data_IF_565998596851
#
_entry.id   IF_565998596851
#
_cell.length_a   1.000
_cell.length_b   1.000
_cell.length_c   1.000
_cell.angle_alpha   90.00
_cell.angle_beta   90.00
_cell.angle_gamma   90.00
#
_symmetry.space_group_name_H-M   'P 1'
#
loop_
_entity.id
_entity.type
_entity.pdbx_description
1 polymer ?
#
# COMPACT_ATOMS: atom_id res chain seq x y z
N UNK A 1 57.23 -2.23 -36.49
CA UNK A 1 57.18 -2.37 -35.44
C UNK A 1 56.00 -1.35 -34.20
N UNK A 2 55.09 -1.22 -35.43
CA UNK A 2 54.39 0.18 -34.50
C UNK A 2 52.87 -0.47 -33.89
N UNK A 3 52.24 -1.78 -34.30
CA UNK A 3 51.09 -1.96 -33.98
C UNK A 3 50.85 -3.18 -31.94
N UNK A 4 52.15 -3.02 -31.90
CA UNK A 4 52.13 -3.65 -30.44
C UNK A 4 52.57 -2.91 -28.84
N UNK A 5 52.97 -1.11 -29.44
CA UNK A 5 52.82 -0.47 -28.46
C UNK A 5 51.91 0.54 -28.18
N UNK A 6 50.45 0.40 -28.98
CA UNK A 6 49.49 0.77 -28.74
C UNK A 6 48.69 0.02 -27.63
N UNK A 7 48.81 -0.93 -27.44
CA UNK A 7 47.90 -2.37 -26.94
C UNK A 7 48.51 -2.27 -25.05
N UNK A 8 49.94 -2.36 -24.90
CA UNK A 8 50.41 -2.28 -23.84
C UNK A 8 50.20 -0.72 -23.24
N UNK A 9 50.30 0.57 -23.26
CA UNK A 9 50.24 1.75 -22.93
C UNK A 9 48.72 2.33 -22.32
N UNK A 10 47.82 1.43 -23.35
CA UNK A 10 46.30 1.48 -23.13
C UNK A 10 45.40 0.67 -21.82
N UNK A 11 46.28 -0.62 -21.52
CA UNK A 11 46.13 -1.41 -20.26
C UNK A 11 46.54 -0.83 -19.18
N UNK A 12 47.52 0.01 -19.28
CA UNK A 12 48.00 0.01 -18.01
C UNK A 12 47.76 1.56 -17.61
N UNK A 13 46.55 2.42 -18.56
CA UNK A 13 46.14 3.36 -18.62
C UNK A 13 44.66 3.27 -17.39
N UNK A 14 44.34 1.53 -18.01
CA UNK A 14 43.09 1.31 -17.78
C UNK A 14 43.33 0.49 -16.18
N UNK A 15 44.09 -0.12 -15.72
CA UNK A 15 44.50 -0.84 -14.89
C UNK A 15 44.52 0.15 -13.64
N UNK A 16 44.62 1.74 -13.96
CA UNK A 16 44.23 2.53 -12.37
C UNK A 16 43.38 3.16 -12.07
N UNK A 17 42.47 2.96 -12.80
CA UNK A 17 40.89 3.41 -12.70
C UNK A 17 39.48 2.54 -12.05
N UNK A 18 39.80 1.11 -11.93
CA UNK A 18 39.29 0.27 -11.23
C UNK A 18 39.56 -0.02 -9.72
N UNK A 19 39.94 1.24 -8.94
CA UNK A 19 39.37 1.20 -7.34
C UNK A 19 37.77 1.00 -7.25
N UNK A 20 37.39 -0.31 -7.04
CA UNK A 20 36.00 -0.06 -6.89
C UNK A 20 35.71 0.56 -5.80
N UNK A 21 35.09 1.62 -6.68
CA UNK A 21 34.25 3.14 -5.96
C UNK A 21 32.92 1.94 -5.38
N UNK A 22 33.21 1.83 -4.14
CA UNK A 22 32.43 1.27 -3.13
C UNK A 22 31.73 3.03 -2.88
N UNK A 23 30.33 2.79 -4.06
CA UNK A 23 29.73 3.83 -3.62
C UNK A 23 29.28 3.82 -1.94
N UNK A 24 29.46 4.66 -1.16
CA UNK A 24 28.58 4.30 0.16
C UNK A 24 27.07 4.19 -0.33
N UNK A 25 26.76 2.92 0.51
CA UNK A 25 25.19 2.66 0.27
C UNK A 25 24.53 3.79 0.47
N UNK A 26 24.09 4.43 -0.15
CA UNK A 26 22.72 5.38 0.15
C UNK A 26 21.98 5.04 0.86
N UNK A 27 21.83 5.20 2.49
CA UNK A 27 20.63 4.99 3.49
C UNK A 27 19.49 5.01 2.47
N UNK A 28 18.77 3.79 2.15
CA UNK A 28 17.22 3.87 1.55
C UNK A 28 16.51 4.57 2.29
N UNK A 29 15.70 5.44 1.50
CA UNK A 29 14.71 6.79 2.02
C UNK A 29 13.75 5.73 2.12
N UNK A 30 12.69 6.07 3.83
CA UNK A 30 11.89 5.82 3.92
C UNK A 30 10.87 6.86 3.71
N UNK A 31 9.92 6.51 3.06
CA UNK A 31 8.64 7.26 2.69
C UNK A 31 7.45 7.20 3.34
N UNK A 32 6.98 8.23 4.05
CA UNK A 32 5.51 7.90 4.45
C UNK A 32 4.27 8.49 3.24
N UNK A 33 3.72 8.18 2.51
CA UNK A 33 2.95 8.66 1.64
C UNK A 33 1.41 9.06 2.43
N UNK A 34 0.97 9.67 2.53
CA UNK A 34 -0.51 10.32 2.89
C UNK A 34 -1.12 10.99 1.87
N UNK A 35 -2.38 10.33 2.27
CA UNK A 35 -3.57 10.71 1.14
C UNK A 35 -5.18 10.81 2.59
N UNK A 36 -5.37 12.34 2.21
CA UNK A 36 -6.56 12.45 3.24
C UNK A 36 -7.31 13.83 2.33
N UNK A 37 -8.02 15.02 3.38
CA UNK A 37 -8.90 16.17 3.32
C UNK A 37 -7.88 17.04 3.82
N UNK A 38 -6.96 17.78 2.95
CA UNK A 38 -5.69 18.63 3.73
C UNK A 38 -5.67 19.39 1.90
N UNK A 39 -5.40 20.98 1.56
CA UNK A 39 -5.07 21.34 1.19
C UNK A 39 -3.19 21.81 0.80
N UNK A 40 -3.56 22.77 2.30
CA UNK A 40 -1.98 23.62 2.66
C UNK A 40 -1.58 23.08 4.04
N UNK A 41 -0.55 22.65 3.84
CA UNK A 41 0.08 22.17 5.19
C UNK A 41 1.37 22.60 5.55
N UNK A 42 1.41 23.65 6.49
CA UNK A 42 3.11 24.42 7.02
C UNK A 42 2.69 25.70 5.87
N UNK A 43 1.94 26.11 5.38
CA UNK A 43 1.96 27.23 4.10
C UNK A 43 2.16 26.32 2.90
N UNK A 44 2.71 25.29 3.22
CA UNK A 44 2.89 24.83 1.30
C UNK A 44 1.77 23.92 0.63
N UNK A 45 1.31 24.26 -0.56
CA UNK A 45 0.07 23.17 -0.73
C UNK A 45 0.34 21.86 -1.65
N UNK A 46 -0.33 21.55 -1.30
CA UNK A 46 -0.09 19.41 -1.09
C UNK A 46 -1.76 19.06 -1.83
N UNK A 47 -2.14 19.34 -1.79
CA UNK A 47 -3.63 19.33 -2.31
C UNK A 47 -3.88 17.50 -1.98
N UNK A 48 -4.33 17.29 -1.26
CA UNK A 48 -4.96 15.63 -0.66
C UNK A 48 -4.05 14.32 -0.48
N UNK A 49 -2.80 14.69 -1.28
CA UNK A 49 -1.71 13.76 -1.68
C UNK A 49 0.02 14.20 -1.08
N UNK A 50 0.49 13.65 -0.44
CA UNK A 50 1.60 14.31 -0.11
C UNK A 50 2.35 13.30 0.07
N UNK A 51 4.01 12.59 0.45
CA UNK A 51 4.94 11.58 1.38
C UNK A 51 5.78 12.80 2.30
N UNK A 52 5.93 12.07 3.51
CA UNK A 52 7.16 12.49 4.36
C UNK A 52 8.02 11.66 4.07
N UNK A 53 9.25 12.34 4.05
CA UNK A 53 10.51 11.66 3.65
C UNK A 53 11.31 11.80 5.07
N UNK A 54 11.19 10.49 5.76
CA UNK A 54 12.35 10.73 6.91
C UNK A 54 13.92 10.60 7.03
N UNK A 55 14.31 10.83 5.92
CA UNK A 55 16.09 10.89 5.77
C UNK A 55 15.61 12.46 5.79
N UNK A 56 15.36 13.18 4.82
CA UNK A 56 14.97 14.67 4.89
C UNK A 56 14.34 15.39 5.87
N UNK A 57 13.22 14.61 6.83
CA UNK A 57 12.61 15.27 7.67
C UNK A 57 11.37 16.37 7.33
N UNK A 58 11.07 15.89 6.31
CA UNK A 58 10.59 17.02 5.10
C UNK A 58 9.08 16.24 4.41
N UNK A 59 7.94 17.09 4.65
CA UNK A 59 7.17 16.90 3.18
C UNK A 59 7.18 17.42 2.17
N UNK A 60 6.80 16.07 1.26
CA UNK A 60 7.17 16.35 0.07
C UNK A 60 5.91 16.51 -1.05
N UNK A 61 5.64 17.22 -2.22
CA UNK A 61 4.52 17.52 -2.72
C UNK A 61 4.44 16.34 -3.83
N UNK A 62 3.51 15.71 -4.37
CA UNK A 62 3.33 15.09 -5.94
C UNK A 62 2.92 15.52 -6.71
N UNK A 63 3.73 16.33 -7.37
CA UNK A 63 2.98 17.90 -8.46
C UNK A 63 1.72 18.18 -8.10
N UNK A 64 0.82 18.51 -8.36
CA UNK A 64 -0.81 19.70 -7.87
C UNK A 64 -1.26 19.10 -7.25
N UNK A 65 -1.03 17.22 -7.28
CA UNK A 65 -1.63 16.71 -5.98
C UNK A 65 -3.39 16.36 -6.53
N UNK A 66 -4.77 16.57 -5.68
CA UNK A 66 -5.73 16.12 -6.59
C UNK A 66 -6.48 17.06 -6.30
N UNK A 67 -7.50 17.33 -7.11
CA UNK A 67 -8.71 18.20 -6.59
C UNK A 67 -9.70 18.13 -5.98
N UNK A 68 -9.76 16.66 -5.29
CA UNK A 68 -10.73 16.26 -3.88
C UNK A 68 -10.03 15.31 -2.99
N UNK A 69 -10.83 14.99 -1.85
CA UNK A 69 -9.93 13.99 -0.84
C UNK A 69 -9.42 12.79 -1.51
N UNK A 70 -8.13 12.32 -0.93
CA UNK A 70 -8.21 10.52 -0.94
C UNK A 70 -8.34 10.15 0.00
N UNK A 71 -9.04 8.67 -0.53
CA UNK A 71 -9.50 8.06 0.76
C UNK A 71 -8.26 6.60 1.30
N UNK A 72 -7.83 6.11 -0.15
CA UNK A 72 -6.92 5.36 -0.25
C UNK A 72 -5.77 5.78 -0.37
N UNK A 73 -4.61 5.37 -0.16
CA UNK A 73 -3.13 4.94 -0.97
C UNK A 73 -2.24 3.60 -0.67
N UNK A 74 -2.36 3.29 -1.77
CA UNK A 74 -1.48 1.90 -1.55
C UNK A 74 -0.06 1.93 -2.48
N UNK A 75 1.07 1.50 -2.46
CA UNK A 75 2.31 1.31 -2.54
C UNK A 75 2.51 0.09 -3.42
N UNK A 76 2.90 -0.10 -4.56
CA UNK A 76 3.41 -1.71 -4.80
C UNK A 76 4.81 -2.03 -4.29
N UNK A 77 5.18 -3.27 -5.01
CA UNK A 77 6.72 -3.65 -4.70
C UNK A 77 7.52 -2.38 -5.31
N UNK A 78 7.33 -2.67 -6.94
CA UNK A 78 8.17 -1.59 -7.50
C UNK A 78 8.14 -0.04 -6.78
N UNK A 79 7.17 0.55 -5.70
CA UNK A 79 7.54 1.92 -5.65
C UNK A 79 6.06 2.82 -6.32
N UNK A 80 5.80 2.52 -6.87
CA UNK A 80 4.48 3.20 -7.48
C UNK A 80 3.15 3.06 -6.47
N UNK A 81 2.78 4.44 -6.84
CA UNK A 81 1.99 5.08 -5.60
C UNK A 81 0.30 4.91 -6.23
N UNK A 82 -0.93 4.51 -5.73
CA UNK A 82 -2.14 4.12 -5.87
C UNK A 82 -2.92 5.05 -5.10
N UNK A 83 -3.41 5.83 -5.84
CA UNK A 83 -4.52 6.39 -5.04
C UNK A 83 -5.96 6.38 -5.21
N UNK A 84 -6.64 6.18 -4.43
CA UNK A 84 -8.30 6.39 -4.85
C UNK A 84 -9.42 7.08 -3.44
N UNK A 85 -10.37 7.79 -4.40
CA UNK A 85 -10.54 9.06 -3.34
C UNK A 85 -12.41 9.39 -4.22
N UNK A 86 -12.48 10.71 -3.41
CA UNK A 86 -13.42 11.36 -4.29
C UNK A 86 -12.91 12.72 -4.93
N UNK A 87 -12.38 12.43 -6.04
CA UNK A 87 -11.72 13.33 -6.96
C UNK A 87 -12.05 13.26 -8.43
N UNK A 88 -11.59 14.21 -9.13
CA UNK A 88 -11.80 13.70 -10.68
C UNK A 88 -10.53 14.01 -11.17
N UNK A 89 -9.81 14.80 -10.64
CA UNK A 89 -8.57 14.90 -11.49
C UNK A 89 -7.36 15.12 -10.48
N UNK A 90 -6.22 14.49 -10.78
CA UNK A 90 -4.58 14.84 -10.21
C UNK A 90 -3.47 15.20 -11.35
N UNK A 91 -3.02 16.33 -10.68
CA UNK A 91 -2.30 17.00 -11.29
C UNK A 91 -3.17 17.90 -12.72
N UNK A 92 -2.72 17.31 -13.89
CA UNK A 92 -3.10 17.87 -15.39
C UNK A 92 -4.23 16.43 -15.95
N UNK A 93 -4.01 15.13 -15.19
CA UNK A 93 -4.55 14.67 -15.75
C UNK A 93 -6.23 14.33 -14.96
N UNK A 94 -6.89 13.74 -16.22
CA UNK A 94 -8.72 13.44 -15.49
C UNK A 94 -8.78 12.20 -15.35
N UNK A 95 -8.17 12.06 -14.17
CA UNK A 95 -8.32 10.23 -14.37
C UNK A 95 -8.92 9.95 -13.27
N UNK A 96 -9.90 10.56 -12.24
CA UNK A 96 -10.28 10.33 -10.88
C UNK A 96 -11.70 9.31 -10.83
N UNK A 97 -12.11 8.70 -10.03
CA UNK A 97 -11.40 8.41 -9.01
C UNK A 97 -10.39 7.68 -8.41
N UNK A 98 -9.05 7.18 -9.68
CA UNK A 98 -8.52 6.35 -9.89
C UNK A 98 -7.16 7.56 -10.10
N UNK A 99 -5.81 6.98 -9.41
CA UNK A 99 -4.72 7.57 -10.36
C UNK A 99 -3.40 6.93 -9.31
N UNK A 100 -2.31 7.01 -10.54
CA UNK A 100 -1.64 6.17 -10.20
C UNK A 100 -0.02 7.25 -10.83
N UNK A 101 1.06 7.17 -9.77
CA UNK A 101 2.17 7.87 -9.65
C UNK A 101 3.23 6.93 -10.10
N UNK A 102 4.18 6.98 -11.26
CA UNK A 102 5.03 6.41 -11.65
C UNK A 102 6.20 6.87 -10.85
N UNK A 103 6.77 6.21 -9.84
CA UNK A 103 7.98 6.61 -9.23
C UNK A 103 9.35 7.12 -9.40
N UNK A 104 9.08 6.16 -11.03
CA UNK A 104 10.81 6.35 -11.88
C UNK A 104 10.53 7.78 -12.48
N UNK A 105 9.51 8.20 -12.76
CA UNK A 105 9.09 9.29 -13.73
C UNK A 105 8.90 10.54 -12.55
N UNK A 106 8.59 9.95 -11.70
CA UNK A 106 7.93 11.24 -10.59
C UNK A 106 7.01 11.88 -11.16
N UNK A 107 5.78 11.55 -11.72
CA UNK A 107 4.61 11.93 -12.41
C UNK A 107 3.48 10.94 -12.04
N UNK A 108 2.43 11.29 -12.78
CA UNK A 108 1.05 11.17 -12.46
C UNK A 108 0.68 10.23 -14.11
N UNK A 109 1.22 9.21 -14.54
CA UNK A 109 0.28 8.29 -15.49
C UNK A 109 -0.71 8.37 -16.03
N UNK A 110 -0.95 7.96 -17.47
CA UNK A 110 -2.54 7.68 -18.25
C UNK A 110 -2.75 6.21 -17.83
N UNK A 111 -4.10 6.59 -16.66
CA UNK A 111 -4.60 4.98 -16.53
C UNK A 111 -5.21 4.07 -17.75
N UNK A 112 -5.73 5.12 -18.53
CA UNK A 112 -6.55 4.57 -19.66
C UNK A 112 -8.28 4.62 -19.19
N UNK A 113 -8.30 5.58 -17.85
CA UNK A 113 -9.96 5.82 -17.61
C UNK A 113 -9.70 7.16 -17.52
N UNK A 114 -10.70 7.89 -17.61
CA UNK A 114 -11.66 9.10 -17.73
C UNK A 114 -12.38 9.18 -16.53
N UNK A 115 -12.35 10.57 -16.27
CA UNK A 115 -13.39 10.98 -14.87
C UNK A 115 -14.71 10.90 -15.68
N UNK A 116 -14.71 10.89 -16.51
CA UNK A 116 -16.51 11.14 -17.20
C UNK A 116 -16.83 9.15 -17.52
N UNK A 117 -16.07 8.61 -16.88
CA UNK A 117 -16.41 7.25 -16.94
C UNK A 117 -17.16 6.83 -15.67
N UNK A 118 -16.97 7.75 -15.24
CA UNK A 118 -17.23 7.29 -13.68
C UNK A 118 -18.84 8.13 -13.39
N UNK A 119 -19.41 7.63 -12.91
CA UNK A 119 -21.07 8.83 -12.36
C UNK A 119 -20.42 9.47 -11.29
N UNK A 120 -20.96 10.79 -11.37
CA UNK A 120 -20.96 12.07 -10.34
C UNK A 120 -21.16 11.68 -9.09
N UNK A 121 -20.12 11.77 -7.74
CA UNK A 121 -20.46 11.15 -6.80
C UNK A 121 -19.79 9.97 -6.55
N UNK A 122 -19.25 8.85 -7.44
CA UNK A 122 -18.30 7.84 -7.18
C UNK A 122 -17.18 8.20 -6.23
N UNK A 123 -17.00 7.33 -5.23
CA UNK A 123 -15.70 7.53 -4.40
C UNK A 123 -15.05 6.27 -4.82
N UNK A 124 -13.62 5.98 -4.71
CA UNK A 124 -13.11 4.82 -4.34
C UNK A 124 -12.42 4.77 -2.96
N UNK A 125 -12.76 3.89 -2.18
CA UNK A 125 -12.47 3.65 -0.96
C UNK A 125 -10.74 2.98 -0.83
N UNK A 126 -11.30 1.42 -1.35
CA UNK A 126 -10.13 0.51 -1.09
C UNK A 126 -9.06 0.55 -2.58
N UNK A 127 -7.98 0.06 -2.27
CA UNK A 127 -6.93 -0.03 -3.74
C UNK A 127 -6.22 -1.18 -3.28
N UNK A 128 -6.03 -2.28 -4.05
CA UNK A 128 -4.48 -3.20 -3.59
C UNK A 128 -4.39 -3.85 -4.93
N UNK A 129 -3.09 -4.13 -4.87
CA UNK A 129 -2.73 -4.87 -6.09
C UNK A 129 -1.86 -6.11 -6.28
N UNK A 130 -1.62 -6.69 -6.94
CA UNK A 130 -0.57 -7.95 -7.04
C UNK A 130 0.14 -7.96 -8.18
N UNK A 131 1.49 -7.86 -7.92
CA UNK A 131 2.63 -7.67 -8.93
C UNK A 131 3.00 -9.18 -9.27
N UNK A 132 3.19 -9.33 -10.38
CA UNK A 132 4.19 -10.45 -11.19
C UNK A 132 5.46 -9.88 -11.09
N UNK A 133 6.44 -11.15 -10.44
CA UNK A 133 7.92 -11.35 -10.43
C UNK A 133 8.33 -10.42 -12.00
N UNK A 134 9.33 -9.49 -11.80
CA UNK A 134 9.84 -8.06 -13.21
C UNK A 134 9.88 -8.66 -14.31
N UNK A 135 9.26 -7.46 -14.85
CA UNK A 135 8.74 -7.56 -16.67
C UNK A 135 9.53 -7.66 -17.09
N UNK A 136 9.50 -8.19 -18.56
CA UNK A 136 10.20 -8.53 -19.42
C UNK A 136 11.11 -7.61 -20.22
N UNK A 137 10.40 -6.24 -19.85
CA UNK A 137 11.56 -4.96 -19.93
C UNK A 137 10.92 -3.98 -18.99
N UNK A 138 11.47 -3.31 -18.32
CA UNK A 138 11.65 -2.36 -17.71
C UNK A 138 10.42 -0.89 -18.05
N UNK A 139 9.19 -1.08 -18.51
CA UNK A 139 8.46 -0.46 -19.31
C UNK A 139 8.03 0.76 -18.50
N UNK A 140 9.04 1.76 -18.72
CA UNK A 140 8.95 3.32 -18.18
C UNK A 140 7.40 3.88 -18.76
N UNK A 141 6.61 3.34 -19.63
CA UNK A 141 5.66 3.87 -20.45
C UNK A 141 4.11 2.84 -20.07
N UNK A 142 3.86 2.90 -19.30
CA UNK A 142 2.08 2.08 -19.46
C UNK A 142 1.98 1.72 -17.88
N UNK A 143 0.61 1.03 -17.61
CA UNK A 143 0.32 0.53 -16.48
C UNK A 143 1.33 -0.32 -16.16
N UNK A 144 1.57 -0.44 -14.63
CA UNK A 144 3.12 -1.45 -14.43
C UNK A 144 2.35 -2.75 -14.54
N UNK A 145 3.52 -3.77 -14.01
CA UNK A 145 3.27 -5.43 -14.13
C UNK A 145 2.22 -6.09 -13.20
N UNK A 146 1.27 -5.22 -12.71
CA UNK A 146 -0.15 -5.74 -11.77
C UNK A 146 -1.14 -5.54 -11.64
N UNK A 147 -1.24 -6.58 -11.58
CA UNK A 147 -3.23 -6.53 -11.01
C UNK A 147 -3.73 -5.57 -10.66
N UNK A 148 -4.57 -4.78 -10.39
CA UNK A 148 -5.10 -3.59 -9.58
C UNK A 148 -6.64 -4.02 -9.08
N UNK A 149 -6.84 -4.17 -8.26
CA UNK A 149 -7.91 -4.40 -7.54
C UNK A 149 -8.96 -3.18 -7.17
N UNK A 150 -9.51 -2.56 -7.32
CA UNK A 150 -10.50 -1.60 -6.92
C UNK A 150 -11.55 -1.43 -6.44
N UNK A 151 -12.26 -0.96 -5.15
CA UNK A 151 -13.36 -1.14 -4.18
C UNK A 151 -13.55 0.10 -3.97
N UNK A 152 -15.09 0.50 -3.79
CA UNK A 152 -15.52 2.06 -3.78
C UNK A 152 -17.09 1.90 -3.88
N UNK A 153 -17.97 3.17 -3.75
CA UNK A 153 -19.32 3.23 -3.74
C UNK A 153 -19.14 4.37 -5.23
N UNK A 154 -19.11 3.44 -6.55
CA UNK A 154 -18.92 3.98 -7.28
C UNK A 154 -19.92 2.94 -8.64
N UNK A 155 -20.26 3.74 -10.02
CA UNK A 155 -20.34 3.02 -11.06
C UNK A 155 -20.01 4.01 -11.96
N UNK A 156 -19.07 2.92 -13.00
CA UNK A 156 -18.23 2.96 -14.28
C UNK A 156 -18.36 2.66 -15.56
N UNK A 157 -18.32 3.00 -16.12
CA UNK A 157 -18.69 2.19 -17.57
C UNK A 157 -17.17 2.51 -18.13
N UNK A 158 -16.69 0.74 -18.38
CA UNK A 158 -15.43 0.55 -18.67
C UNK A 158 -15.18 -0.34 -19.78
N UNK A 159 -14.78 -0.08 -20.99
CA UNK A 159 -14.76 -1.00 -22.31
C UNK A 159 -15.87 -1.89 -22.46
N UNK A 160 -17.01 -1.25 -22.43
CA UNK A 160 -18.52 -1.64 -22.77
C UNK A 160 -18.93 -2.50 -21.63
N UNK A 161 -18.93 -2.23 -20.82
CA UNK A 161 -19.37 -2.79 -19.47
C UNK A 161 -19.55 -1.93 -18.15
N UNK A 162 -20.43 -2.02 -17.29
CA UNK A 162 -21.10 -1.49 -16.08
C UNK A 162 -20.12 -1.81 -14.83
N UNK A 163 -19.33 -1.07 -14.36
CA UNK A 163 -18.24 -1.34 -13.06
C UNK A 163 -19.27 -0.90 -11.75
N UNK A 164 -19.69 -1.91 -10.97
CA UNK A 164 -20.40 -1.20 -9.49
C UNK A 164 -19.69 -1.23 -8.86
N UNK A 165 -19.03 -0.54 -7.69
CA UNK A 165 -18.57 -0.92 -6.71
C UNK A 165 -16.91 -1.87 -6.79
N UNK A 166 -16.86 -2.19 -7.62
CA UNK A 166 -15.46 -2.86 -8.42
C UNK A 166 -15.31 -2.73 -9.23
N UNK A 167 -13.48 -2.85 -9.48
CA UNK A 167 -13.04 -2.50 -10.94
C UNK A 167 -11.89 -2.93 -10.48
N UNK A 168 -10.92 -3.83 -11.99
CA UNK A 168 -9.91 -4.22 -11.54
C UNK A 168 -9.30 -4.27 -13.16
N UNK A 169 -8.37 -3.68 -13.29
CA UNK A 169 -7.20 -3.88 -14.32
C UNK A 169 -6.31 -4.86 -14.02
N UNK A 170 -6.61 -6.31 -15.60
CA UNK A 170 -6.13 -7.35 -15.35
C UNK A 170 -4.93 -6.94 -16.37
N UNK A 171 -3.65 -7.02 -15.74
CA UNK A 171 -2.32 -6.73 -16.39
C UNK A 171 -2.06 -7.33 -17.33
N UNK A 172 -2.56 -8.87 -17.37
CA UNK A 172 -2.13 -9.92 -18.49
C UNK A 172 -2.99 -9.45 -19.90
N UNK A 173 -4.32 -8.96 -19.69
CA UNK A 173 -5.06 -8.28 -20.69
C UNK A 173 -4.86 -7.05 -21.26
N UNK A 174 -3.76 -6.11 -20.31
CA UNK A 174 -3.61 -4.48 -20.19
C UNK A 174 -5.17 -3.73 -20.48
N UNK A 175 -6.29 -4.13 -19.55
CA UNK A 175 -7.57 -3.58 -19.77
C UNK A 175 -8.15 -3.18 -18.45
N UNK A 176 -8.97 -2.53 -18.02
CA UNK A 176 -9.94 -2.11 -17.43
C UNK A 176 -11.23 -3.18 -17.56
N UNK A 177 -11.43 -3.93 -16.63
CA UNK A 177 -12.50 -5.06 -16.65
C UNK A 177 -13.54 -4.93 -15.46
N UNK A 178 -14.53 -5.44 -15.54
CA UNK A 178 -15.56 -5.27 -14.54
C UNK A 178 -15.12 -6.95 -13.27
N UNK A 179 -15.46 -7.34 -12.58
CA UNK A 179 -15.56 -8.32 -11.58
C UNK A 179 -17.34 -9.02 -11.69
N UNK A 180 -16.82 -10.38 -11.64
CA UNK A 180 -18.33 -10.91 -11.78
C UNK A 180 -19.04 -10.87 -10.96
N UNK A 181 -20.09 -11.27 -10.88
CA UNK A 181 -21.47 -11.30 -9.91
C UNK A 181 -21.20 -11.38 -8.60
N UNK A 182 -20.90 -10.70 -7.93
CA UNK A 182 -21.65 -10.31 -6.62
C UNK A 182 -22.52 -9.05 -5.97
N UNK A 183 -23.67 -9.11 -5.27
CA UNK A 183 -24.50 -8.01 -4.87
C UNK A 183 -23.31 -7.16 -3.69
N UNK A 184 -23.19 -5.85 -4.47
CA UNK A 184 -22.47 -4.94 -3.01
C UNK A 184 -23.18 -3.73 -3.44
N UNK A 185 -23.14 -2.96 -2.13
CA UNK A 185 -23.44 -1.97 -2.07
C UNK A 185 -22.50 -0.79 -1.98
N UNK A 186 -21.40 -0.92 -1.22
CA UNK A 186 -19.89 -0.71 -0.95
C UNK A 186 -18.87 -1.82 -0.94
N UNK A 187 -17.70 -1.46 -1.02
CA UNK A 187 -16.63 -2.17 -0.76
C UNK A 187 -15.66 -1.25 -0.03
N UNK A 188 -15.37 -0.99 1.22
CA UNK A 188 -14.42 -0.33 2.07
C UNK A 188 -13.20 -0.66 2.23
N UNK A 189 -12.97 -2.00 2.07
CA UNK A 189 -11.31 -2.53 1.91
C UNK A 189 -11.31 -3.48 0.98
N UNK A 190 -10.04 -3.55 0.87
CA UNK A 190 -9.30 -4.39 -0.69
C UNK A 190 -8.34 -5.05 0.43
N UNK A 191 -8.00 -6.33 0.35
CA UNK A 191 -6.46 -6.77 0.74
C UNK A 191 -5.95 -8.18 -0.08
N UNK A 192 -4.58 -7.75 -0.36
CA UNK A 192 -4.08 -8.70 -0.95
C UNK A 192 -2.84 -8.98 -0.12
N UNK A 193 -2.16 -10.41 -0.77
CA UNK A 193 -0.76 -10.34 -0.05
C UNK A 193 0.14 -9.07 -0.27
N UNK A 194 0.35 -8.39 1.10
CA UNK A 194 1.14 -7.26 1.66
C UNK A 194 2.50 -7.64 1.14
N UNK A 195 2.81 -8.86 0.99
CA UNK A 195 4.19 -8.63 0.27
C UNK A 195 4.37 -9.43 -0.78
N UNK A 196 4.19 -8.93 -1.82
CA UNK A 196 3.98 -9.56 -3.50
C UNK A 196 5.43 -10.60 -4.01
N UNK A 197 6.29 -11.16 -3.25
CA UNK A 197 7.45 -11.74 -3.93
C UNK A 197 6.50 -12.96 -4.31
N UNK A 198 5.09 -13.75 -3.73
CA UNK A 198 4.42 -14.79 -4.38
C UNK A 198 2.81 -14.37 -4.40
N UNK A 199 2.93 -15.03 -5.97
CA UNK A 199 1.19 -14.57 -6.55
C UNK A 199 0.20 -15.37 -5.63
N UNK A 200 -0.88 -15.20 -4.93
CA UNK A 200 -2.24 -15.98 -4.06
C UNK A 200 -3.38 -15.66 -4.60
N UNK A 201 -3.56 -16.29 -4.81
CA UNK A 201 -5.02 -16.62 -5.83
C UNK A 201 -6.55 -16.08 -4.45
N UNK A 202 -6.04 -15.44 -3.72
CA UNK A 202 -7.17 -14.78 -3.16
C UNK A 202 -7.08 -13.20 -2.39
N UNK A 203 -8.23 -12.48 -2.94
CA UNK A 203 -8.47 -10.89 -3.06
C UNK A 203 -9.64 -11.07 -1.62
N UNK A 204 -9.54 -10.32 -0.11
CA UNK A 204 -10.64 -10.43 0.71
C UNK A 204 -11.19 -9.06 0.64
N UNK A 205 -11.98 -8.90 0.41
CA UNK A 205 -13.10 -7.24 0.39
C UNK A 205 -13.85 -7.64 1.71
N UNK A 206 -13.78 -5.99 2.49
CA UNK A 206 -15.05 -5.65 3.37
C UNK A 206 -15.71 -4.61 2.60
N UNK A 207 -16.83 -4.88 2.93
CA UNK A 207 -17.75 -4.00 2.81
C UNK A 207 -19.08 -4.50 3.02
N UNK A 208 -20.37 -4.03 2.07
CA UNK A 208 -21.87 -4.36 2.16
C UNK A 208 -22.12 -5.52 1.15
N UNK A 209 -22.21 -6.84 1.21
CA UNK A 209 -22.67 -7.60 0.00
C UNK A 209 -23.55 -8.34 0.88
N UNK A 210 -24.32 -8.87 -0.34
CA UNK A 210 -25.68 -9.73 -0.19
C UNK A 210 -25.82 -11.14 -0.97
N UNK A 211 -26.47 -11.59 -0.27
CA UNK A 211 -27.19 -13.03 -1.38
C UNK A 211 -28.42 -12.90 -2.20
N UNK A 212 -28.43 -14.08 -3.05
CA UNK A 212 -29.69 -13.80 -3.69
C UNK A 212 -31.45 -13.83 -2.67
N UNK A 213 -30.89 -13.65 -1.43
CA UNK A 213 -32.46 -13.81 -0.16
C UNK A 213 -32.06 -12.39 0.79
N UNK A 214 -30.90 -11.61 0.03
CA UNK A 214 -31.17 -9.86 0.42
C UNK A 214 -30.49 -10.40 1.82
N UNK A 215 -29.46 -11.89 2.24
CA UNK A 215 -28.89 -11.07 3.64
C UNK A 215 -27.47 -10.34 3.56
N UNK A 216 -27.32 -9.56 4.21
CA UNK A 216 -26.08 -8.66 4.46
C UNK A 216 -24.80 -9.99 4.69
N UNK A 217 -23.67 -9.62 4.00
CA UNK A 217 -22.50 -10.40 5.09
C UNK A 217 -21.14 -8.96 4.72
N UNK A 218 -20.49 -8.95 5.44
CA UNK A 218 -19.69 -7.90 5.61
C UNK A 218 -17.83 -7.95 5.03
N UNK A 219 -17.97 -9.79 4.54
CA UNK A 219 -16.55 -9.84 3.98
C UNK A 219 -17.09 -10.65 2.79
N UNK A 220 -16.09 -10.55 1.64
CA UNK A 220 -16.12 -11.41 0.69
C UNK A 220 -14.87 -12.03 -0.13
N UNK A 221 -14.98 -13.22 -0.26
CA UNK A 221 -13.32 -13.57 -0.70
C UNK A 221 -13.72 -13.78 -2.55
N UNK A 222 -12.92 -13.37 -3.02
CA UNK A 222 -12.74 -13.92 -4.66
C UNK A 222 -11.60 -14.56 -4.95
N UNK A 223 -11.57 -15.68 -5.01
CA UNK A 223 -10.42 -16.84 -5.64
C UNK A 223 -10.08 -16.31 -7.30
N UNK A 224 -9.22 -16.00 -7.91
CA UNK A 224 -8.31 -15.66 -9.21
C UNK A 224 -8.25 -16.90 -9.68
N UNK A 225 -8.29 -18.44 -9.23
CA UNK A 225 -7.65 -19.61 -9.56
C UNK A 225 -8.58 -19.88 -11.11
N UNK A 226 -9.89 -19.53 -11.06
CA UNK A 226 -10.82 -19.76 -11.80
C UNK A 226 -10.89 -18.44 -13.32
N UNK A 227 -11.49 -18.45 -14.32
CA UNK A 227 -11.76 -17.37 -15.20
C UNK A 227 -13.11 -17.57 -15.53
N UNK A 228 -14.15 -16.99 -15.08
CA UNK A 228 -14.47 -16.09 -13.89
C UNK A 228 -14.26 -16.77 -12.67
N UNK A 229 -13.44 -15.86 -11.62
CA UNK A 229 -12.85 -16.65 -10.60
C UNK A 229 -14.42 -16.11 -9.50
N UNK A 230 -14.00 -17.59 -8.54
CA UNK A 230 -15.39 -17.62 -7.55
C UNK A 230 -15.64 -16.45 -6.82
N UNK A 231 -16.88 -16.08 -5.90
CA UNK A 231 -17.15 -15.56 -4.77
C UNK A 231 -17.54 -16.32 -3.65
N UNK A 232 -16.99 -16.13 -2.69
CA UNK A 232 -17.53 -16.83 -1.47
C UNK A 232 -17.77 -15.43 -0.40
N UNK A 233 -19.15 -15.81 0.30
CA UNK A 233 -19.69 -14.71 1.15
C UNK A 233 -19.43 -15.49 2.39
N UNK A 234 -19.28 -14.31 3.13
CA UNK A 234 -18.46 -14.76 4.79
C UNK A 234 -19.25 -14.11 6.21
N UNK A 235 -19.87 -14.87 6.24
CA UNK A 235 -20.61 -14.49 7.72
C UNK A 235 -20.12 -14.12 8.87
N UNK A 236 -20.69 -13.41 9.50
CA UNK A 236 -20.40 -13.57 11.09
C UNK A 236 -19.50 -12.10 11.29
N UNK A 237 -18.83 -11.38 10.04
CA UNK A 237 -18.12 -9.82 10.26
C UNK A 237 -19.57 -9.01 10.16
N UNK A 238 -19.74 -7.49 10.69
CA UNK A 238 -19.93 -6.91 10.00
C UNK A 238 -19.55 -5.34 10.41
N UNK A 239 -19.81 -4.32 9.45
CA UNK A 239 -18.99 -3.01 9.18
C UNK A 239 -17.34 -3.24 9.39
N UNK A 240 -16.49 -4.08 8.27
CA UNK A 240 -15.20 -4.01 8.04
C UNK A 240 -14.60 -2.83 7.55
N UNK A 241 -13.74 -2.43 8.75
CA UNK A 241 -12.84 -1.60 8.77
C UNK A 241 -11.35 -1.89 7.90
N UNK A 242 -10.96 -3.14 7.78
CA UNK A 242 -9.81 -3.43 7.50
C UNK A 242 -9.32 -4.53 7.99
N UNK A 243 -8.29 -5.24 6.45
CA UNK A 243 -8.45 -6.65 6.56
C UNK A 243 -6.39 -6.60 6.18
N UNK A 244 -5.90 -7.52 7.29
CA UNK A 244 -4.93 -7.50 7.33
C UNK A 244 -4.78 -8.92 7.18
N UNK A 245 -3.60 -8.96 5.88
CA UNK A 245 -3.41 -10.29 5.24
C UNK A 245 -1.94 -10.53 4.76
N UNK A 246 -1.12 -11.33 5.29
CA UNK A 246 0.64 -11.64 4.90
C UNK A 246 0.97 -12.93 5.17
N UNK A 247 0.59 -13.76 4.15
CA UNK A 247 1.04 -15.12 4.11
C UNK A 247 2.46 -15.40 4.23
N UNK A 248 3.60 -14.41 4.47
CA UNK A 248 4.50 -14.74 4.66
C UNK A 248 4.67 -14.87 6.45
N UNK A 249 4.42 -14.50 6.95
CA UNK A 249 4.29 -14.34 8.38
C UNK A 249 3.45 -15.57 8.97
N UNK A 250 2.16 -15.53 8.28
CA UNK A 250 1.10 -16.90 9.24
C UNK A 250 0.73 -17.56 8.03
N UNK A 251 0.18 -18.30 8.66
CA UNK A 251 -0.50 -19.02 7.53
C UNK A 251 -1.26 -18.43 5.72
N UNK A 252 -1.03 -19.22 5.16
CA UNK A 252 -1.35 -18.54 4.16
C UNK A 252 -3.41 -18.86 4.05
N UNK A 253 -3.82 -19.29 4.98
CA UNK A 253 -5.17 -19.16 5.63
C UNK A 253 -5.64 -18.45 6.12
N UNK A 254 -4.64 -18.05 7.46
CA UNK A 254 -5.33 -16.72 8.48
C UNK A 254 -5.30 -15.67 7.62
N UNK A 255 -6.80 -14.50 8.26
CA UNK A 255 -6.68 -13.41 7.80
C UNK A 255 -7.26 -12.99 8.93
N UNK A 256 -6.69 -11.48 9.20
CA UNK A 256 -6.94 -10.48 10.40
C UNK A 256 -8.00 -9.81 9.95
N UNK A 257 -9.03 -9.31 10.58
CA UNK A 257 -10.18 -8.71 10.27
C UNK A 257 -10.41 -7.49 11.45
N UNK A 258 -10.68 -6.42 11.02
CA UNK A 258 -11.04 -5.36 11.68
C UNK A 258 -12.70 -5.13 11.43
N UNK A 259 -13.52 -4.92 12.66
CA UNK A 259 -15.22 -4.96 12.27
C UNK A 259 -15.77 -4.21 13.49
N UNK A 260 -17.05 -3.65 13.07
CA UNK A 260 -17.52 -3.04 14.14
C UNK A 260 -18.74 -4.43 14.83
N UNK A 261 -18.31 -5.10 14.31
CA UNK A 261 -19.21 -6.66 15.20
C UNK A 261 -18.93 -7.84 14.86
N UNK A 262 -18.81 -8.99 15.57
CA UNK A 262 -18.69 -10.13 15.21
C UNK A 262 -19.70 -11.14 15.72
N UNK A 263 -20.11 -12.05 14.79
CA UNK A 263 -20.80 -13.29 15.50
C UNK A 263 -20.51 -13.70 16.72
N UNK A 264 -19.42 -14.15 16.30
CA UNK A 264 -18.36 -15.10 17.49
C UNK A 264 -18.17 -14.01 18.83
N UNK A 265 -18.65 -14.56 20.17
CA UNK A 265 -18.94 -13.42 20.84
C UNK A 265 -17.38 -13.07 21.84
N UNK A 266 -16.36 -13.77 21.02
CA UNK A 266 -15.03 -14.00 21.64
C UNK A 266 -14.24 -12.56 21.31
N UNK A 267 -14.67 -12.47 20.01
CA UNK A 267 -14.25 -11.62 19.02
C UNK A 267 -14.27 -10.52 19.20
N UNK A 268 -13.43 -8.90 19.44
CA UNK A 268 -14.26 -7.60 19.83
C UNK A 268 -13.22 -6.63 19.01
N UNK A 269 -13.80 -6.42 18.52
CA UNK A 269 -13.31 -5.30 17.08
C UNK A 269 -11.88 -6.14 16.14
N UNK A 270 -11.54 -7.03 16.36
CA UNK A 270 -10.88 -7.22 15.93
C UNK A 270 -10.70 -9.31 15.85
N UNK A 271 -10.67 -10.11 14.88
CA UNK A 271 -11.04 -11.33 14.85
C UNK A 271 -9.89 -12.00 13.73
N UNK A 272 -9.48 -13.18 14.05
CA UNK A 272 -9.51 -13.82 13.09
C UNK A 272 -10.31 -15.20 11.87
N UNK A 273 -9.91 -14.68 10.67
CA UNK A 273 -10.78 -16.18 9.95
C UNK A 273 -9.93 -16.61 9.28
N UNK A 274 -9.90 -18.03 9.33
CA UNK A 274 -9.13 -19.04 8.86
C UNK A 274 -9.88 -19.54 7.36
N UNK A 275 -9.54 -19.60 6.19
CA UNK A 275 -10.23 -19.45 5.32
C UNK A 275 -10.44 -21.14 4.82
N UNK A 276 -9.72 -22.01 5.48
CA UNK A 276 -9.99 -23.52 5.21
C UNK A 276 -10.70 -24.00 5.23
N UNK A 277 -10.46 -23.84 7.17
CA UNK A 277 -11.74 -24.20 8.09
C UNK A 277 -13.10 -23.49 7.93
N UNK A 278 -13.08 -22.37 7.34
CA UNK A 278 -14.08 -21.63 7.26
C UNK A 278 -14.10 -21.22 8.58
N UNK A 279 -13.47 -20.92 9.57
CA UNK A 279 -13.79 -20.36 11.14
C UNK A 279 -13.35 -19.19 11.63
N UNK A 280 -13.59 -18.46 12.43
CA UNK A 280 -13.32 -17.56 13.07
C UNK A 280 -12.65 -17.75 14.60
N UNK A 281 -11.83 -17.32 14.66
CA UNK A 281 -11.00 -17.49 16.21
C UNK A 281 -10.60 -15.79 17.04
N UNK A 282 -10.62 -15.85 18.09
CA UNK A 282 -10.05 -15.03 18.94
C UNK A 282 -8.71 -14.92 19.01
N UNK A 283 -7.99 -15.67 18.15
CA UNK A 283 -6.67 -15.74 18.16
C UNK A 283 -6.03 -14.25 17.58
N UNK A 284 -6.21 -13.48 17.19
CA UNK A 284 -6.09 -11.86 17.13
C UNK A 284 -5.96 -11.18 18.49
N UNK A 285 -6.73 -11.75 19.12
CA UNK A 285 -6.96 -10.81 20.31
C UNK A 285 -8.40 -10.02 20.59
N UNK A 286 -8.47 -9.29 21.40
CA UNK A 286 -9.97 -8.90 21.42
C UNK A 286 -9.89 -6.63 21.78
N UNK A 287 -9.97 -6.29 21.18
CA UNK A 287 -10.38 -4.91 21.60
C UNK A 287 -11.62 -4.50 22.35
N UNK A 288 -11.93 -4.38 23.74
CA UNK A 288 -13.28 -4.25 24.73
C UNK A 288 -13.81 -3.03 24.39
N UNK A 289 -13.30 -1.72 24.19
CA UNK A 289 -13.98 -0.56 24.17
C UNK A 289 -13.32 -0.15 22.51
N UNK A 290 -13.85 0.73 21.76
CA UNK A 290 -13.88 1.91 21.14
C UNK A 290 -13.93 1.16 19.66
N UNK A 291 -13.62 2.04 18.37
CA UNK A 291 -14.03 1.47 17.13
C UNK A 291 -12.39 1.20 16.24
N UNK A 292 -12.47 -0.04 16.05
CA UNK A 292 -11.14 -0.08 15.56
C UNK A 292 -11.13 -0.29 13.91
N UNK A 293 -10.28 0.87 13.40
CA UNK A 293 -9.89 1.66 11.80
C UNK A 293 -8.98 0.61 11.03
N UNK A 294 -8.13 0.77 11.87
CA UNK A 294 -7.22 0.04 10.97
C UNK A 294 -6.39 -1.36 11.73
N UNK A 295 -5.51 -1.99 11.22
CA UNK A 295 -4.93 -3.50 12.03
C UNK A 295 -3.30 -3.32 11.09
N UNK A 296 -2.18 -3.70 11.53
CA UNK A 296 -1.34 -4.16 11.01
C UNK A 296 -0.45 -4.83 11.91
N UNK A 297 0.27 -6.08 11.72
CA UNK A 297 1.23 -6.67 12.01
C UNK A 297 2.50 -6.19 12.24
N UNK A 298 2.88 -6.05 13.79
CA UNK A 298 4.28 -5.89 14.08
C UNK A 298 5.03 -6.84 14.71
N UNK A 299 6.64 -7.34 14.13
CA UNK A 299 6.95 -8.03 14.76
C UNK A 299 7.63 -7.91 15.70
N UNK A 300 8.34 -8.10 17.10
CA UNK A 300 9.54 -7.55 17.92
C UNK A 300 8.82 -6.67 18.65
N UNK A 301 7.64 -6.56 19.14
CA UNK A 301 6.95 -5.57 20.47
C UNK A 301 6.55 -6.50 20.98
N UNK A 302 6.08 -7.79 21.25
CA UNK A 302 6.07 -8.50 22.44
C UNK A 302 7.20 -9.20 23.17
N UNK A 303 6.54 -9.34 24.65
CA UNK A 303 8.16 -10.24 25.10
C UNK A 303 7.98 -11.73 24.56
N UNK A 304 7.28 -12.07 23.94
CA UNK A 304 7.09 -13.82 23.19
C UNK A 304 7.58 -14.09 21.75
N UNK A 305 8.26 -13.08 21.50
CA UNK A 305 8.98 -13.66 19.94
C UNK A 305 8.75 -13.66 18.87
N UNK A 306 6.79 -14.10 19.40
CA UNK A 306 5.94 -14.38 17.60
C UNK A 306 5.08 -12.75 17.36
N UNK A 307 5.29 -11.80 17.73
CA UNK A 307 4.56 -10.40 17.31
C UNK A 307 3.30 -10.12 17.20
N UNK A 308 2.85 -8.61 17.70
CA UNK A 308 1.65 -8.09 17.72
C UNK A 308 1.02 -7.52 16.46
N UNK A 309 -0.59 -8.04 16.15
CA UNK A 309 -1.97 -7.53 15.58
C UNK A 309 -1.99 -5.54 16.38
N UNK A 310 -2.02 -4.64 15.87
CA UNK A 310 -1.15 -3.42 16.40
C UNK A 310 -2.80 -2.82 15.79
N UNK A 311 -3.76 -2.41 16.58
CA UNK A 311 -4.82 -1.48 16.33
C UNK A 311 -5.00 -0.01 16.40
N UNK A 312 -5.56 0.36 15.03
CA UNK A 312 -5.39 1.68 14.93
C UNK A 312 -7.34 2.21 15.08
N UNK A 313 -7.49 3.01 15.63
CA UNK A 313 -8.59 3.55 15.90
C UNK A 313 -9.21 4.39 17.18
N UNK A 314 -10.45 4.71 17.61
CA UNK A 314 -10.73 5.09 18.72
C UNK A 314 -10.79 4.13 20.21
N UNK A 315 -9.82 3.01 20.05
CA UNK A 315 -9.64 2.17 20.92
C UNK A 315 -9.07 2.47 22.24
N UNK A 316 -9.63 2.48 23.81
CA UNK A 316 -8.70 2.60 24.85
C UNK A 316 -8.05 1.15 25.44
N UNK A 317 -6.94 1.32 25.45
CA UNK A 317 -5.77 0.65 25.99
C UNK A 317 -6.00 0.81 27.38
N UNK A 318 -5.77 -0.01 27.83
CA UNK A 318 -6.10 -1.03 29.35
C UNK A 318 -4.32 -0.59 30.46
N UNK A 319 -3.75 -1.75 29.37
CA UNK A 319 -2.63 -1.41 29.35
C UNK A 319 -2.06 -3.02 30.00
N UNK A 320 -2.94 -4.03 29.83
CA UNK A 320 -2.70 -5.58 30.18
C UNK A 320 -2.77 -6.64 29.89
N UNK A 321 -2.94 -6.25 28.13
CA UNK A 321 -3.11 -7.39 27.14
C UNK A 321 -1.78 -7.62 26.43
N UNK A 322 -1.53 -8.78 25.75
CA UNK A 322 -0.91 -9.13 24.84
C UNK A 322 -0.16 -8.19 23.70
N UNK A 323 -0.65 -6.90 23.45
CA UNK A 323 -0.81 -6.03 22.40
C UNK A 323 -0.56 -4.70 22.90
N UNK A 324 -0.42 -4.68 24.20
CA UNK A 324 -0.15 -3.12 24.74
C UNK A 324 1.09 -2.43 24.49
N UNK A 325 2.17 -3.37 24.27
CA UNK A 325 3.41 -2.80 24.11
C UNK A 325 4.10 -1.03 23.58
N UNK A 326 3.20 -1.05 22.55
CA UNK A 326 3.21 0.65 22.33
C UNK A 326 2.12 1.32 23.77
N UNK A 327 2.92 1.68 24.78
CA UNK A 327 2.46 1.71 25.94
C UNK A 327 1.46 3.27 26.32
N UNK A 328 2.15 3.46 27.50
CA UNK A 328 1.12 4.87 27.97
C UNK A 328 1.02 6.15 27.46
N UNK A 329 1.82 5.96 26.16
CA UNK A 329 2.37 7.83 25.20
C UNK A 329 1.10 7.00 23.90
N UNK A 330 0.58 6.27 23.45
CA UNK A 330 -0.13 5.95 22.16
C UNK A 330 -0.66 7.35 21.91
N UNK A 331 -1.26 7.95 20.50
CA UNK A 331 -2.16 8.89 20.19
C UNK A 331 -3.22 8.74 20.76
N UNK A 332 -3.64 9.45 21.56
CA UNK A 332 -5.28 9.73 22.26
C UNK A 332 -6.49 9.95 21.05
N UNK A 333 -6.06 10.11 19.75
CA UNK A 333 -6.78 10.86 18.69
C UNK A 333 -6.99 8.99 17.78
N UNK A 334 -8.37 9.75 17.69
CA UNK A 334 -9.13 8.65 16.13
C UNK A 334 -7.93 8.39 15.26
N UNK A 335 -7.30 7.16 15.21
CA UNK A 335 -6.33 6.78 13.76
C UNK A 335 -7.19 6.63 12.71
N UNK A 336 -7.07 6.96 11.07
CA UNK A 336 -8.08 6.50 10.27
C UNK A 336 -6.41 6.22 9.29
N UNK A 337 -5.61 6.41 9.19
CA UNK A 337 -4.43 5.96 8.29
C UNK A 337 -3.94 5.38 9.13
N UNK A 338 -3.13 4.62 8.91
CA UNK A 338 -1.86 3.51 9.57
C UNK A 338 -1.06 2.38 8.90
N UNK A 339 0.51 2.46 8.74
CA UNK A 339 0.82 1.71 8.61
C UNK A 339 2.36 1.14 9.02
N UNK A 340 2.78 -0.01 8.53
CA UNK A 340 4.05 -0.02 9.66
C UNK A 340 5.58 -0.06 8.73
N UNK A 341 6.72 0.11 9.18
CA UNK A 341 7.93 0.11 9.36
C UNK A 341 8.16 -1.45 8.16
N UNK A 342 8.64 -1.98 7.40
CA UNK A 342 8.53 -3.41 6.88
C UNK A 342 9.52 -4.19 7.50
N UNK A 343 9.01 -5.43 7.47
CA UNK A 343 9.54 -6.81 8.52
C UNK A 343 10.90 -7.31 8.19
N UNK A 344 11.52 -7.10 6.79
CA UNK A 344 12.69 -7.69 6.43
C UNK A 344 13.67 -7.02 5.83
N UNK A 345 14.44 -5.88 6.17
CA UNK A 345 15.41 -5.42 5.59
C UNK A 345 16.80 -5.96 6.25
N UNK A 346 17.55 -6.57 5.00
CA UNK A 346 18.94 -6.95 5.47
C UNK A 346 19.91 -6.08 5.86
N UNK A 347 19.15 -4.73 5.08
CA UNK A 347 20.26 -3.42 5.10
C UNK A 347 19.79 -2.24 6.31
N UNK A 348 20.90 -1.43 6.49
CA UNK A 348 20.29 -0.71 7.44
C UNK A 348 19.42 0.54 6.84
N UNK A 349 18.25 0.46 7.14
CA UNK A 349 17.43 1.65 6.82
C UNK A 349 17.24 2.84 7.90
N UNK A 350 17.31 4.26 7.42
CA UNK A 350 17.58 5.36 8.24
C UNK A 350 15.74 5.64 8.98
N UNK A 351 15.64 5.78 9.51
CA UNK A 351 14.76 5.89 10.64
C UNK A 351 13.59 5.14 10.44
N UNK A 352 13.52 3.82 10.03
CA UNK A 352 12.43 3.22 9.67
C UNK A 352 12.92 1.64 9.78
N UNK A 353 12.71 0.79 11.08
CA UNK A 353 13.30 -0.18 11.48
C UNK A 353 11.57 -1.13 11.67
N UNK A 354 12.21 -2.38 11.75
CA UNK A 354 10.67 -3.39 12.14
C UNK A 354 10.51 -2.95 13.39
N UNK A 355 9.21 -2.90 13.94
CA UNK A 355 8.14 -2.42 14.67
C UNK A 355 7.87 -0.88 14.80
N UNK A 356 8.80 0.07 13.74
CA UNK A 356 8.14 1.64 13.98
C UNK A 356 7.02 1.67 12.83
N UNK A 357 6.01 2.40 13.36
CA UNK A 357 4.89 2.56 13.08
C UNK A 357 4.27 3.98 12.70
N UNK A 358 3.68 4.61 11.51
CA UNK A 358 3.17 5.58 11.02
C UNK A 358 1.69 5.66 10.70
N UNK A 359 1.19 7.00 11.87
CA UNK A 359 -0.67 6.91 12.39
C UNK A 359 -0.56 8.36 11.92
N UNK A 360 -1.95 8.60 11.34
CA UNK A 360 -2.54 9.84 11.12
C UNK A 360 -3.69 9.93 11.08
N UNK A 361 -4.54 10.83 11.20
CA UNK A 361 -6.41 11.37 11.28
C UNK A 361 -6.55 12.64 11.14
N UNK A 362 -7.09 13.29 12.24
CA UNK A 362 -8.05 14.62 12.05
C UNK A 362 -7.01 15.10 12.99
N UNK A 363 -6.13 16.05 12.54
CA UNK A 363 -5.22 17.22 13.00
C UNK A 363 -3.90 16.16 13.32
N UNK A 364 -3.13 15.05 12.92
CA UNK A 364 -2.42 14.94 13.56
C UNK A 364 -1.37 13.90 12.40
N UNK A 365 -0.20 13.81 12.32
CA UNK A 365 0.66 12.72 11.72
C UNK A 365 1.50 12.20 12.15
N UNK A 366 1.70 11.12 12.99
CA UNK A 366 3.31 10.70 14.23
C UNK A 366 3.81 9.16 13.79
N UNK A 367 4.83 9.38 13.96
CA UNK A 367 5.85 8.38 13.91
C UNK A 367 6.11 7.78 14.55
N UNK A 368 6.23 6.40 15.68
CA UNK A 368 6.71 5.59 16.84
C UNK A 368 8.15 5.05 15.74
N UNK A 369 9.14 5.55 16.43
CA UNK A 369 10.51 4.80 16.00
C UNK A 369 10.99 4.36 17.04
N UNK A 370 11.12 2.71 16.52
CA UNK A 370 11.14 1.44 17.14
C UNK A 370 12.87 1.44 17.71
N UNK A 371 13.49 2.33 16.71
CA UNK A 371 14.94 2.05 17.86
C UNK A 371 15.02 3.48 18.84
N UNK A 372 14.60 4.70 18.42
CA UNK A 372 14.47 5.59 19.90
C UNK A 372 13.35 5.00 21.10
N UNK A 373 12.36 4.35 20.63
CA UNK A 373 11.36 3.74 21.35
C UNK A 373 10.80 4.85 21.85
N UNK A 374 10.19 5.95 20.57
CA UNK A 374 9.46 7.14 21.43
C UNK A 374 8.73 7.30 20.15
N UNK A 375 7.53 8.21 20.06
CA UNK A 375 6.73 9.03 19.16
C UNK A 375 7.06 10.28 18.90
N UNK A 376 7.24 10.79 17.41
CA UNK A 376 7.83 11.79 17.44
C UNK A 376 6.29 12.79 16.33
N UNK A 377 6.00 14.08 16.38
CA UNK A 377 5.19 14.25 15.64
C UNK A 377 5.82 14.93 14.31
N UNK A 378 4.97 14.51 13.25
CA UNK A 378 5.64 14.99 11.71
C UNK A 378 4.90 15.95 11.53
N UNK A 379 3.64 16.72 12.19
CA UNK A 379 2.97 17.49 11.76
C UNK A 379 2.61 18.24 13.15
N UNK A 380 2.43 19.40 13.27
CA UNK A 380 1.68 19.89 14.32
C UNK A 380 0.82 21.16 13.99
N UNK A 381 0.05 21.08 13.02
CA UNK A 381 -1.11 22.43 12.58
C UNK A 381 -2.19 21.33 12.83
N UNK A 382 -3.28 22.15 12.49
CA UNK A 382 -4.45 22.01 12.47
C UNK A 382 -5.26 21.94 11.57
N UNK A 383 -6.54 21.58 11.29
CA UNK A 383 -7.10 21.59 9.86
C UNK A 383 -7.10 20.57 8.51
N UNK A 384 -6.15 19.23 9.15
CA UNK A 384 -6.47 18.51 8.06
C UNK A 384 -6.82 17.17 8.30
N UNK A 385 -7.31 16.20 7.42
CA UNK A 385 -7.30 14.92 7.74
C UNK A 385 -6.35 14.10 7.11
N UNK A 386 -5.57 13.03 7.40
CA UNK A 386 -4.98 11.77 6.91
C UNK A 386 -6.14 10.63 6.92
N UNK A 387 -6.53 10.05 5.78
CA UNK A 387 -7.37 9.19 5.62
C UNK A 387 -6.55 7.61 5.43
N UNK A 388 -5.44 7.89 5.16
CA UNK A 388 -4.76 6.77 4.72
C UNK A 388 -3.43 7.53 4.39
N UNK A 389 -2.67 5.92 5.11
CA UNK A 389 -1.46 6.35 5.08
C UNK A 389 -0.52 4.77 4.63
N UNK A 390 0.39 4.95 3.70
CA UNK A 390 1.28 3.40 3.36
C UNK A 390 2.68 4.04 3.86
N UNK A 391 3.83 3.38 4.15
CA UNK A 391 5.08 3.22 4.36
C UNK A 391 5.97 2.96 3.14
N UNK A 392 6.69 3.26 2.83
CA UNK A 392 7.63 2.77 1.57
C UNK A 392 9.53 2.88 1.92
N UNK A 393 9.86 1.88 2.50
CA UNK A 393 11.22 1.82 2.06
C UNK A 393 11.77 1.27 0.47
N UNK A 394 12.31 2.86 0.38
CA UNK A 394 13.33 2.65 -1.02
C UNK A 394 14.70 2.84 -0.81
N UNK A 395 15.40 1.66 -1.76
CA UNK A 395 16.86 2.07 -1.98
C UNK A 395 16.53 3.71 -2.74
N UNK A 396 16.99 4.62 -2.53
CA UNK A 396 17.32 5.62 -3.52
C UNK A 396 17.59 4.83 -5.15
N UNK A 397 17.02 5.12 -5.90
CA UNK A 397 16.84 4.80 -7.33
C UNK A 397 17.61 5.93 -8.05
N UNK A 398 19.07 5.49 -7.54
CA UNK A 398 20.09 6.17 -8.43
C UNK A 398 19.76 5.10 -9.49
N UNK A 399 19.63 5.71 -10.61
CA UNK A 399 19.49 5.01 -12.15
C UNK A 399 20.80 4.17 -12.38
N UNK A 400 19.80 3.08 -12.49
CA UNK A 400 20.95 1.88 -12.77
C UNK A 400 20.89 2.17 -14.21
N UNK A 401 22.09 2.64 -14.61
CA UNK A 401 22.02 2.54 -16.52
C UNK A 401 23.07 1.20 -16.21
N UNK A 402 22.21 0.12 -16.44
CA UNK A 402 22.82 -1.28 -16.53
C UNK A 402 24.01 -1.61 -17.30
N UNK A 403 24.76 -2.04 -16.19
CA UNK A 403 26.13 -2.07 -16.40
C UNK A 403 26.18 -2.83 -17.44
N UNK A 404 25.00 -3.65 -18.42
CA UNK A 404 25.44 -4.21 -19.27
C UNK A 404 24.93 -3.00 -20.71
N UNK A 405 24.01 -2.38 -20.35
CA UNK A 405 23.77 -0.95 -21.15
C UNK A 405 25.30 -0.24 -21.61
N UNK A 406 25.77 0.28 -20.88
CA UNK A 406 27.49 0.42 -20.39
C UNK A 406 28.20 -0.46 -21.68
N UNK A 407 28.01 -1.54 -21.52
CA UNK A 407 29.08 -2.67 -21.66
C UNK A 407 28.44 -2.96 -23.56
N UNK A 408 27.19 -2.82 -23.87
CA UNK A 408 26.80 -2.82 -25.04
C UNK A 408 27.31 -1.97 -25.97
N UNK A 409 27.10 -0.42 -25.36
CA UNK A 409 27.83 1.03 -26.00
C UNK A 409 29.20 0.71 -26.21
N UNK A 410 30.40 0.14 -25.46
CA UNK A 410 31.61 -0.16 -25.31
C UNK A 410 31.69 -1.40 -26.53
N UNK A 411 31.14 -2.15 -26.61
CA UNK A 411 31.23 -3.14 -27.56
C UNK A 411 30.74 -2.59 -29.21
N UNK A 412 29.44 -1.82 -29.37
CA UNK A 412 29.20 -1.44 -30.56
C UNK A 412 30.34 -0.08 -31.02
N UNK A 413 31.33 0.45 -29.84
CA UNK A 413 32.42 1.03 -30.54
C UNK A 413 33.81 0.38 -30.53
N UNK A 414 33.42 -1.24 -30.30
CA UNK A 414 34.71 -2.56 -30.51
C UNK A 414 34.68 -3.08 -31.97
N UNK A 415 32.86 -2.51 -32.79
CA UNK A 415 32.79 -2.79 -33.97
C UNK A 415 32.87 -2.60 -35.58
N UNK A 416 33.08 -0.57 -35.00
CA UNK A 416 32.86 0.27 -35.82
C UNK A 416 34.37 1.36 -35.53
#
# INVERSE_FOLDING_TARGET
MYKTLLSAACVLFFACMVTAITLPATPLTTRIYLGGSFNTLNGTKYNNIAYYDLKESALKAMENGTDGEVKVVNVDVYGNVYIGGAFTQVGTKKTGPVAIWNIYTAAWIDTGLSSSDFVAGSVVTAIDTDCTSLPDSMSISGLFPCDIFVGGNFKASVSGSTATNFLYYHNKNKKWETQTAVNATSVTVVAKNEYQLITYNKVYYGGKFYDANGKEFGLAIYDTTNSPGVWTLVDGATGVTDIYYNPNIFSTDNIFVAATSFAKTECKGVCNYNHKSAAWSADAGSVTTGAVNKIRYIKGLSASNVGSIFAGGNVKRDGTGDYAVIGTNYPKETVLGMDICGLFSQYTITGCKSGSVAVGGQNFLKFYDANANSWKSLLSETGFVVNSIYVKTSSAVTSTVSFALMAVVAIVCFFF
#
